data_IF_568648440686
#
_entry.id   IF_568648440686
#
_cell.length_a   1.000
_cell.length_b   1.000
_cell.length_c   1.000
_cell.angle_alpha   90.00
_cell.angle_beta   90.00
_cell.angle_gamma   90.00
#
_symmetry.space_group_name_H-M   'P 1'
#
loop_
_entity.id
_entity.type
_entity.pdbx_description
1 polymer ?
#
# COMPACT_ATOMS: atom_id res chain seq x y z
N UNK A 1 29.06 -10.44 30.46
CA UNK A 1 27.72 -9.70 30.83
C UNK A 1 28.62 -8.21 30.68
N UNK A 2 27.96 -7.74 29.66
CA UNK A 2 28.29 -5.99 28.89
C UNK A 2 27.01 -4.73 29.90
N UNK A 3 27.81 -4.19 30.48
CA UNK A 3 26.82 -3.18 31.05
C UNK A 3 26.75 -1.99 29.62
N UNK A 4 25.20 -2.11 29.72
CA UNK A 4 24.29 -1.57 28.46
C UNK A 4 24.54 0.36 29.10
N UNK A 5 25.54 1.02 28.43
CA UNK A 5 25.73 2.01 29.13
C UNK A 5 24.44 3.29 28.89
N UNK A 6 24.63 4.23 29.86
CA UNK A 6 23.44 4.81 30.24
C UNK A 6 22.37 5.38 28.76
N UNK A 7 21.39 5.24 28.64
CA UNK A 7 20.01 5.56 27.99
C UNK A 7 19.66 7.14 29.21
N UNK A 8 20.10 8.59 28.87
CA UNK A 8 19.50 9.00 29.76
C UNK A 8 17.88 9.08 29.46
N UNK A 9 17.09 9.23 30.69
CA UNK A 9 15.31 9.04 30.93
C UNK A 9 14.97 10.36 30.18
N UNK A 10 14.58 9.61 28.57
CA UNK A 10 13.92 10.33 27.75
C UNK A 10 12.76 11.03 29.00
N UNK A 11 12.83 12.59 28.27
CA UNK A 11 12.25 13.23 29.39
C UNK A 11 11.05 13.05 28.88
N UNK A 12 9.37 13.49 29.26
CA UNK A 12 7.99 12.86 28.81
C UNK A 12 8.01 13.31 27.28
N UNK A 13 8.06 12.87 26.43
CA UNK A 13 8.17 13.36 24.50
C UNK A 13 6.16 13.86 24.89
N UNK A 14 6.75 15.23 24.49
CA UNK A 14 5.49 15.75 24.33
C UNK A 14 3.85 15.01 23.15
N UNK A 15 3.51 14.34 23.73
CA UNK A 15 2.33 13.40 23.04
C UNK A 15 1.57 14.58 22.43
N UNK A 16 2.16 14.21 20.91
CA UNK A 16 1.51 15.17 19.92
C UNK A 16 0.85 14.10 19.71
N UNK A 17 -0.55 14.21 18.98
CA UNK A 17 -1.90 13.55 18.84
C UNK A 17 -1.26 12.99 17.61
N UNK A 18 -0.23 12.82 17.33
CA UNK A 18 -0.48 12.42 16.03
C UNK A 18 -1.42 11.29 15.50
N UNK A 19 -1.16 10.13 16.12
CA UNK A 19 -1.91 8.97 16.01
C UNK A 19 -3.26 8.81 16.23
N UNK A 20 -3.71 10.00 17.11
CA UNK A 20 -5.56 10.21 16.93
C UNK A 20 -5.57 10.73 15.45
N UNK A 21 -5.03 11.69 15.34
CA UNK A 21 -5.34 12.64 13.60
C UNK A 21 -5.17 11.51 12.64
N UNK A 22 -4.50 10.64 12.39
CA UNK A 22 -3.57 9.67 11.41
C UNK A 22 -5.08 8.54 11.51
N UNK A 23 -5.43 8.07 13.25
CA UNK A 23 -6.77 7.56 13.06
C UNK A 23 -8.07 7.81 12.72
N UNK A 24 -8.33 8.98 12.67
CA UNK A 24 -9.14 9.87 12.37
C UNK A 24 -9.33 10.34 10.84
N UNK A 25 -8.48 10.32 10.10
CA UNK A 25 -7.82 10.21 8.76
C UNK A 25 -8.20 8.96 7.83
N UNK A 26 -7.53 7.70 9.12
CA UNK A 26 -7.29 6.20 8.43
C UNK A 26 -8.99 6.00 8.27
N UNK A 27 -10.25 5.93 8.96
CA UNK A 27 -11.64 5.88 8.84
C UNK A 27 -12.13 6.14 7.58
N UNK A 28 -11.91 7.33 7.37
CA UNK A 28 -12.23 7.93 6.01
C UNK A 28 -12.24 7.19 4.91
N UNK A 29 -11.13 6.23 4.65
CA UNK A 29 -10.13 5.58 3.73
C UNK A 29 -10.79 4.13 3.63
N UNK A 30 -11.76 3.59 3.89
CA UNK A 30 -11.86 1.91 4.48
C UNK A 30 -11.39 1.02 3.15
N UNK A 31 -10.29 0.14 3.17
CA UNK A 31 -9.57 -0.86 2.00
C UNK A 31 -10.50 -1.28 1.40
N UNK A 32 -11.65 -1.90 1.82
CA UNK A 32 -12.88 -2.16 0.32
C UNK A 32 -13.90 -1.44 -0.48
N UNK A 33 -13.72 -0.16 0.20
CA UNK A 33 -14.39 0.64 -1.01
C UNK A 33 -13.49 1.48 -1.79
N UNK A 34 -11.73 1.25 -1.86
CA UNK A 34 -10.98 1.78 -2.51
C UNK A 34 -11.40 0.45 -3.59
N UNK A 35 -10.91 -1.16 -3.48
CA UNK A 35 -11.45 -2.20 -4.45
C UNK A 35 -12.47 -1.53 -4.83
N UNK A 36 -13.43 -1.33 -4.59
CA UNK A 36 -14.51 -1.11 -5.79
C UNK A 36 -14.68 0.54 -6.56
N UNK A 37 -14.12 1.47 -5.63
CA UNK A 37 -13.58 2.68 -6.60
C UNK A 37 -12.67 2.56 -7.84
N UNK A 38 -11.53 1.32 -7.63
CA UNK A 38 -10.52 1.13 -8.50
C UNK A 38 -11.38 0.18 -9.37
N UNK A 39 -12.09 -0.87 -9.62
CA UNK A 39 -13.06 -1.62 -10.30
C UNK A 39 -13.87 -0.57 -11.33
N UNK A 40 -14.02 0.29 -10.90
CA UNK A 40 -15.28 1.33 -11.69
C UNK A 40 -14.30 1.98 -12.17
N UNK A 41 -13.17 2.61 -11.82
CA UNK A 41 -12.48 3.73 -12.49
C UNK A 41 -11.72 3.05 -13.65
N UNK A 42 -11.15 1.75 -13.83
CA UNK A 42 -10.71 0.81 -14.66
C UNK A 42 -11.45 1.25 -15.89
N UNK A 43 -12.81 1.23 -16.30
CA UNK A 43 -13.48 0.68 -16.91
C UNK A 43 -13.74 2.47 -17.99
N UNK A 44 -12.99 3.69 -17.44
CA UNK A 44 -13.07 4.57 -18.69
C UNK A 44 -11.60 5.14 -18.86
N UNK A 45 -12.09 5.73 -20.00
CA UNK A 45 -10.81 5.75 -21.28
C UNK A 45 -9.67 7.14 -20.61
N UNK A 46 -10.72 8.04 -19.90
CA UNK A 46 -9.82 9.43 -19.52
C UNK A 46 -8.88 9.07 -17.93
N UNK A 47 -8.62 7.70 -17.71
CA UNK A 47 -7.91 7.24 -16.25
C UNK A 47 -7.02 8.02 -15.76
N UNK A 48 -5.68 8.84 -16.93
CA UNK A 48 -4.58 9.33 -16.20
C UNK A 48 -4.22 10.19 -16.29
N UNK A 49 -4.97 11.26 -17.00
CA UNK A 49 -4.36 12.83 -17.03
C UNK A 49 -5.14 13.92 -16.26
N UNK A 50 -5.90 13.22 -15.59
CA UNK A 50 -6.62 14.04 -13.99
C UNK A 50 -7.30 13.43 -12.98
N UNK A 51 -5.85 13.02 -12.54
CA UNK A 51 -5.84 11.71 -11.14
C UNK A 51 -6.34 12.52 -10.06
N UNK A 52 -5.40 13.58 -10.16
CA UNK A 52 -5.33 14.61 -8.76
C UNK A 52 -6.52 15.63 -8.74
N UNK A 53 -6.94 16.22 -9.61
CA UNK A 53 -8.19 16.88 -9.90
C UNK A 53 -9.42 16.28 -9.26
N UNK A 54 -9.60 14.71 -9.57
CA UNK A 54 -10.56 13.85 -9.02
C UNK A 54 -10.77 13.55 -8.34
N UNK A 55 -9.50 13.07 -7.60
CA UNK A 55 -9.37 12.32 -6.28
C UNK A 55 -9.79 13.83 -5.63
N UNK A 56 -9.44 15.72 -5.59
CA UNK A 56 -9.65 16.06 -4.98
C UNK A 56 -11.10 16.77 -4.80
N UNK A 57 -11.73 16.52 -5.55
CA UNK A 57 -13.32 16.56 -5.77
C UNK A 57 -13.95 15.22 -5.36
N UNK A 58 -13.41 13.80 -5.07
CA UNK A 58 -13.79 13.01 -3.94
C UNK A 58 -14.54 13.25 -3.19
N UNK A 59 -16.07 12.98 -2.73
CA UNK A 59 -16.42 13.51 -0.98
C UNK A 59 -15.58 12.95 0.19
N UNK A 60 -14.64 12.09 -0.38
CA UNK A 60 -13.85 11.79 1.02
C UNK A 60 -12.82 12.70 1.18
N UNK A 61 -12.18 13.03 -0.02
CA UNK A 61 -10.69 13.90 -0.03
C UNK A 61 -11.49 15.49 0.21
N UNK A 62 -12.77 15.30 -0.23
CA UNK A 62 -12.78 16.97 0.59
C UNK A 62 -12.97 16.82 2.25
N UNK A 63 -13.99 15.58 2.63
CA UNK A 63 -13.59 15.43 4.15
C UNK A 63 -12.51 15.34 4.69
N UNK A 64 -11.33 14.79 4.20
CA UNK A 64 -9.99 14.78 4.51
C UNK A 64 -9.40 16.05 4.86
N UNK A 65 -9.61 16.92 3.42
CA UNK A 65 -9.88 18.14 3.51
C UNK A 65 -9.87 19.12 5.17
N UNK A 66 -11.44 18.91 5.04
CA UNK A 66 -12.01 19.48 6.36
C UNK A 66 -11.86 19.00 7.70
N UNK A 67 -10.89 17.75 7.85
CA UNK A 67 -10.18 17.37 8.96
C UNK A 67 -8.71 18.26 9.11
N UNK A 68 -7.86 18.41 7.85
CA UNK A 68 -6.47 18.70 8.14
C UNK A 68 -6.01 20.33 7.95
N UNK A 69 -7.50 21.17 8.04
CA UNK A 69 -7.65 22.33 7.77
C UNK A 69 -8.03 23.02 9.16
N UNK A 70 -8.19 21.66 9.69
CA UNK A 70 -8.10 22.34 11.49
C UNK A 70 -6.64 22.00 12.04
N UNK A 71 -5.53 21.15 11.25
CA UNK A 71 -4.29 21.48 11.49
C UNK A 71 -3.11 22.55 11.46
N UNK A 72 -1.73 22.49 12.37
CA UNK A 72 -1.00 23.36 11.74
C UNK A 72 -0.14 23.01 10.93
N UNK A 73 0.80 23.54 10.39
CA UNK A 73 1.55 22.94 9.16
C UNK A 73 2.68 22.12 9.65
N UNK A 74 2.87 21.88 10.84
CA UNK A 74 3.66 21.00 11.88
C UNK A 74 2.93 19.41 11.73
N UNK A 75 1.73 19.60 12.31
CA UNK A 75 1.22 18.34 12.15
C UNK A 75 0.98 17.59 10.88
N UNK A 76 0.30 18.49 9.87
CA UNK A 76 0.48 17.73 8.90
C UNK A 76 1.97 17.27 8.06
N UNK A 77 3.28 17.85 8.60
CA UNK A 77 4.60 17.83 8.05
C UNK A 77 4.69 16.46 8.81
N UNK A 78 4.16 16.32 10.15
CA UNK A 78 4.35 15.25 11.08
C UNK A 78 3.16 13.97 10.94
N UNK A 79 2.37 14.10 9.71
CA UNK A 79 1.77 13.12 9.45
C UNK A 79 1.79 12.35 7.91
N UNK A 80 2.52 13.38 7.45
CA UNK A 80 3.01 13.22 5.75
C UNK A 80 3.88 12.15 5.81
N UNK A 81 5.16 12.22 6.95
CA UNK A 81 6.12 11.40 6.79
C UNK A 81 6.00 10.24 7.59
N UNK A 82 4.79 10.18 8.38
CA UNK A 82 4.27 9.06 8.58
C UNK A 82 3.35 7.92 7.22
N UNK A 83 3.11 8.87 6.79
CA UNK A 83 2.60 8.01 5.18
C UNK A 83 3.18 7.81 4.77
N UNK A 84 4.09 8.24 4.34
CA UNK A 84 5.66 8.07 3.63
C UNK A 84 6.17 7.14 4.20
N UNK A 85 6.54 6.92 5.33
CA UNK A 85 7.06 5.55 5.89
C UNK A 85 5.96 4.32 5.55
N UNK A 86 5.21 4.72 6.00
CA UNK A 86 4.11 3.61 5.37
C UNK A 86 4.01 3.22 4.00
N UNK A 87 3.57 4.23 3.23
CA UNK A 87 3.91 3.61 1.52
C UNK A 87 5.11 3.07 1.28
N UNK A 88 6.31 3.61 1.62
CA UNK A 88 7.62 2.64 1.43
C UNK A 88 7.66 1.03 1.73
N UNK A 89 6.86 1.29 2.68
CA UNK A 89 6.97 -0.33 3.79
C UNK A 89 5.80 -1.06 2.59
N UNK A 90 4.70 -0.55 2.19
CA UNK A 90 3.86 -1.30 1.34
C UNK A 90 4.13 -1.64 0.13
N UNK A 91 5.29 -0.79 -0.52
CA UNK A 91 6.06 -0.61 -1.69
C UNK A 91 7.08 -1.92 -1.65
N UNK A 92 7.98 -2.14 -0.64
CA UNK A 92 8.40 -2.92 -0.32
C UNK A 92 7.96 -4.15 -0.53
N UNK A 93 7.26 -4.46 0.19
CA UNK A 93 6.32 -5.88 0.55
C UNK A 93 5.59 -6.04 -0.62
N UNK A 94 4.81 -5.10 -1.38
CA UNK A 94 3.67 -5.30 -2.38
C UNK A 94 4.84 -6.12 -3.65
N UNK A 95 6.23 -5.69 -3.77
CA UNK A 95 7.33 -5.45 -4.69
C UNK A 95 7.91 -7.02 -4.47
N UNK A 96 8.24 -7.02 -2.98
CA UNK A 96 8.64 -8.49 -2.59
C UNK A 96 7.82 -9.47 -2.97
N UNK A 97 6.30 -9.47 -2.69
CA UNK A 97 5.63 -10.87 -2.71
C UNK A 97 4.94 -10.82 -4.34
N UNK A 98 5.42 -9.54 -5.14
CA UNK A 98 5.10 -9.68 -6.65
C UNK A 98 6.51 -10.92 -7.32
N UNK A 99 7.80 -10.62 -6.83
CA UNK A 99 8.51 -11.25 -7.00
C UNK A 99 8.60 -12.90 -6.79
N UNK A 100 8.21 -12.66 -5.09
CA UNK A 100 7.74 -14.36 -4.85
C UNK A 100 6.90 -14.87 -5.84
N UNK A 101 5.93 -14.60 -5.85
CA UNK A 101 4.73 -14.94 -7.12
C UNK A 101 5.25 -15.94 -8.15
N UNK A 102 6.19 -14.76 -8.81
CA UNK A 102 6.87 -14.80 -10.22
C UNK A 102 7.64 -16.19 -9.69
N UNK A 103 8.76 -15.81 -9.16
CA UNK A 103 10.05 -16.64 -9.11
C UNK A 103 9.65 -17.75 -8.42
N UNK A 104 9.36 -18.00 -7.40
CA UNK A 104 8.88 -19.27 -6.59
C UNK A 104 8.53 -20.89 -7.45
N UNK A 105 7.10 -20.39 -8.09
CA UNK A 105 6.70 -21.09 -9.28
C UNK A 105 7.22 -21.83 -10.02
N UNK A 106 7.91 -21.12 -10.86
CA UNK A 106 8.87 -20.75 -11.65
C UNK A 106 9.75 -21.58 -11.49
N UNK A 107 11.23 -21.62 -10.55
CA UNK A 107 12.44 -22.22 -10.07
C UNK A 107 11.68 -23.62 -9.43
N UNK A 108 11.15 -23.79 -8.44
CA UNK A 108 10.50 -25.12 -7.96
C UNK A 108 9.92 -25.95 -9.17
N UNK A 109 9.15 -25.40 -10.46
CA UNK A 109 8.79 -25.91 -11.67
C UNK A 109 10.23 -26.76 -12.45
N UNK A 110 11.31 -25.48 -12.65
CA UNK A 110 12.76 -26.07 -13.27
C UNK A 110 12.93 -27.10 -12.38
N UNK A 111 13.10 -27.11 -11.21
CA UNK A 111 14.21 -27.51 -10.37
C UNK A 111 13.33 -28.99 -10.65
N UNK A 112 12.23 -29.22 -10.66
CA UNK A 112 11.37 -30.31 -10.20
C UNK A 112 11.70 -31.44 -11.55
N UNK A 113 11.29 -30.62 -12.95
CA UNK A 113 11.39 -30.51 -14.21
C UNK A 113 13.19 -31.29 -14.65
N UNK A 114 14.21 -30.74 -14.01
CA UNK A 114 15.10 -31.43 -14.31
C UNK A 114 15.56 -32.34 -13.41
N UNK A 115 14.78 -33.02 -12.28
CA UNK A 115 15.01 -34.11 -11.39
C UNK A 115 14.13 -35.23 -12.26
N UNK A 116 13.00 -35.18 -12.41
CA UNK A 116 12.48 -35.94 -12.62
C UNK A 116 11.28 -35.25 -13.60
N UNK A 117 11.86 -35.68 -15.14
CA UNK A 117 10.83 -34.99 -16.63
C UNK A 117 9.80 -35.59 -16.40
N UNK A 118 9.89 -37.11 -16.54
CA UNK A 118 8.63 -38.19 -16.79
C UNK A 118 7.41 -37.43 -15.94
N UNK A 119 8.27 -37.55 -14.48
CA UNK A 119 6.63 -37.80 -13.64
C UNK A 119 5.99 -36.33 -13.62
N UNK A 120 7.01 -35.23 -13.58
CA UNK A 120 6.84 -33.63 -14.12
C UNK A 120 5.82 -33.29 -15.02
N UNK A 121 5.76 -34.00 -16.53
CA UNK A 121 4.88 -33.90 -17.18
C UNK A 121 3.56 -34.62 -16.96
N UNK A 122 3.75 -35.63 -16.35
CA UNK A 122 2.42 -36.61 -16.02
C UNK A 122 1.71 -35.80 -15.26
N UNK A 123 2.40 -35.06 -13.76
CA UNK A 123 1.89 -34.61 -12.93
C UNK A 123 1.36 -33.45 -13.50
N UNK A 124 1.77 -31.99 -14.25
CA UNK A 124 1.41 -31.44 -14.96
C UNK A 124 0.18 -31.10 -16.17
N UNK A 125 0.11 -32.47 -16.55
CA UNK A 125 -0.65 -32.99 -17.43
C UNK A 125 -1.87 -33.32 -16.49
N UNK A 126 -1.81 -33.77 -15.09
CA UNK A 126 -3.16 -34.50 -14.44
C UNK A 126 -3.84 -33.57 -13.70
N UNK A 127 -3.19 -32.50 -13.34
CA UNK A 127 -3.14 -31.41 -12.50
C UNK A 127 -3.32 -30.06 -12.81
N UNK A 128 -3.35 -29.75 -13.88
CA UNK A 128 -3.20 -29.09 -14.72
C UNK A 128 -4.33 -27.49 -14.26
N UNK A 129 -5.71 -28.21 -13.96
CA UNK A 129 -6.48 -27.38 -13.23
C UNK A 129 -6.19 -26.73 -11.52
N UNK A 130 -5.48 -27.96 -10.92
CA UNK A 130 -5.37 -27.60 -9.59
C UNK A 130 -4.10 -26.80 -9.21
N UNK A 131 -2.79 -26.81 -10.19
CA UNK A 131 -2.22 -25.66 -10.25
C UNK A 131 -2.69 -24.62 -11.18
N UNK A 132 -3.36 -24.19 -12.20
CA UNK A 132 -3.96 -23.33 -12.48
C UNK A 132 -5.25 -22.57 -11.23
N UNK A 133 -5.53 -23.42 -10.48
CA UNK A 133 -6.47 -23.16 -9.45
C UNK A 133 -5.44 -21.82 -8.24
N UNK A 134 -4.40 -22.57 -7.82
CA UNK A 134 -3.69 -22.40 -6.80
C UNK A 134 -3.07 -21.06 -7.36
N UNK A 135 -2.32 -21.20 -8.54
CA UNK A 135 -2.00 -20.03 -9.09
C UNK A 135 -2.72 -18.36 -9.15
N UNK A 136 -3.99 -19.08 -9.19
CA UNK A 136 -4.73 -17.77 -10.00
C UNK A 136 -5.11 -17.44 -8.00
N UNK A 137 -5.41 -18.46 -6.88
CA UNK A 137 -5.63 -17.67 -5.43
C UNK A 137 -4.25 -17.18 -4.83
N UNK A 138 -3.59 -17.91 -5.35
CA UNK A 138 -2.25 -17.27 -4.79
C UNK A 138 -2.10 -15.27 -5.82
N UNK A 139 -2.62 -15.01 -6.56
CA UNK A 139 -2.66 -14.02 -7.52
C UNK A 139 -3.66 -13.20 -6.91
N UNK A 140 -4.59 -13.71 -6.09
CA UNK A 140 -5.65 -12.52 -5.43
C UNK A 140 -4.75 -11.89 -4.41
N UNK A 141 -4.39 -12.71 -3.60
CA UNK A 141 -3.29 -12.49 -2.78
C UNK A 141 -2.47 -11.24 -3.25
N UNK A 142 -1.92 -11.21 -4.20
CA UNK A 142 -1.13 -10.32 -5.36
C UNK A 142 -1.55 -9.22 -5.32
N UNK A 143 -2.44 -9.11 -5.55
CA UNK A 143 -3.20 -8.13 -6.63
C UNK A 143 -4.03 -7.28 -5.25
N UNK A 144 -4.57 -8.03 -4.12
CA UNK A 144 -4.96 -7.44 -2.94
C UNK A 144 -3.44 -6.35 -2.28
N UNK A 145 -2.42 -7.10 -2.11
CA UNK A 145 -1.17 -6.49 -2.01
C UNK A 145 -0.70 -4.88 -2.52
N UNK A 146 -1.36 -5.47 -3.99
CA UNK A 146 -0.85 -4.16 -4.80
C UNK A 146 -1.73 -3.18 -4.50
N UNK A 147 -2.81 -3.62 -3.95
CA UNK A 147 -4.54 -2.11 -3.92
C UNK A 147 -3.72 -1.60 -2.82
N UNK A 148 -3.12 -2.31 -1.16
CA UNK A 148 -2.76 -1.76 -0.17
C UNK A 148 -1.90 -0.85 -0.81
N UNK A 149 -0.59 -1.31 -1.45
CA UNK A 149 -0.10 0.01 -1.74
C UNK A 149 -0.05 1.18 -2.67
N UNK A 150 -0.92 0.68 -3.57
CA UNK A 150 -1.71 1.93 -4.39
C UNK A 150 -2.91 2.92 -3.04
N UNK A 151 -3.15 2.09 -2.09
CA UNK A 151 -4.30 3.16 -1.09
C UNK A 151 -3.09 3.81 -0.32
N UNK A 152 -2.04 3.30 0.23
CA UNK A 152 -1.08 4.18 0.92
C UNK A 152 -0.33 5.10 0.02
N UNK A 153 0.03 5.14 -1.39
CA UNK A 153 0.36 6.02 -2.31
C UNK A 153 -0.53 7.24 -2.11
N UNK A 154 -2.03 6.77 -2.24
CA UNK A 154 -2.82 7.95 -2.48
C UNK A 154 -3.08 8.65 -1.12
N UNK A 155 -3.26 8.36 -0.21
CA UNK A 155 -2.87 8.93 1.00
C UNK A 155 -2.00 9.83 1.49
N UNK A 156 -0.52 9.39 0.87
CA UNK A 156 0.23 10.12 0.89
C UNK A 156 0.12 11.66 -0.22
N UNK A 157 -0.22 11.06 -1.21
CA UNK A 157 -1.38 12.15 -2.37
C UNK A 157 -1.97 13.17 -1.83
N UNK A 158 -2.60 12.87 -1.13
CA UNK A 158 -3.90 13.95 -0.61
C UNK A 158 -3.28 14.71 0.77
N UNK A 159 -2.27 14.19 1.37
CA UNK A 159 -1.28 15.33 2.32
C UNK A 159 -0.30 15.93 1.60
N UNK A 160 -0.02 15.32 0.81
CA UNK A 160 1.23 16.59 -0.28
C UNK A 160 0.10 17.41 -0.90
N UNK A 161 -1.19 17.08 -1.34
CA UNK A 161 -1.37 18.50 -1.78
C UNK A 161 -2.62 19.31 -0.86
N UNK A 162 -2.65 18.76 0.63
CA UNK A 162 -2.96 19.29 1.37
C UNK A 162 -1.65 20.64 2.12
N UNK A 163 -0.84 20.14 1.88
CA UNK A 163 0.64 20.84 2.07
C UNK A 163 0.89 22.03 1.02
N UNK A 164 0.45 21.67 -0.46
CA UNK A 164 0.44 22.59 -1.69
C UNK A 164 -0.39 23.44 -1.08
N UNK A 165 -1.35 23.77 -1.42
CA UNK A 165 -3.02 24.33 -1.15
C UNK A 165 -2.34 25.48 0.22
N UNK A 166 -1.51 25.11 1.32
CA UNK A 166 -1.11 25.88 1.89
C UNK A 166 0.33 26.74 1.97
N UNK A 167 0.69 26.60 0.49
CA UNK A 167 2.20 27.59 0.01
C UNK A 167 3.26 27.20 0.33
N UNK A 168 3.77 25.76 1.02
CA UNK A 168 4.63 25.15 0.89
C UNK A 168 4.80 24.55 -0.31
N UNK A 169 6.25 24.77 -0.68
CA UNK A 169 6.96 24.27 -1.96
C UNK A 169 6.69 22.71 -1.99
N UNK A 170 6.12 22.11 -3.05
CA UNK A 170 6.25 20.77 -2.98
C UNK A 170 7.59 19.99 -3.22
#
# INVERSE_FOLDING_TARGET
MYPLIGIAPLGPVPERPVWQHWEALHRLFPTWRFVASMLWTFSRPQAGFDGLRRMRMSPRVVRAFALLDQLDTQMIDDLLALARTNAERQGYLARTILFAYVSIPFSVGALVAQVAPLATQQVLLSYAPAWGGGLAGAGVAVVGRLILDAQARQFVAILEMARIERGAPA
#
